data_IF_954042858856
#
_entry.id   IF_954042858856
#
_cell.length_a   1.000
_cell.length_b   1.000
_cell.length_c   1.000
_cell.angle_alpha   90.00
_cell.angle_beta   90.00
_cell.angle_gamma   90.00
#
_symmetry.space_group_name_H-M   'P 1'
#
loop_
_entity.id
_entity.type
_entity.pdbx_description
1 polymer ?
#
# COMPACT_ATOMS: atom_id res chain seq x y z
N UNK A 1 24.18 -30.82 -0.90
CA UNK A 1 24.90 -29.27 -0.27
C UNK A 1 23.07 -28.38 -0.74
N UNK A 2 22.31 -28.38 -0.10
CA UNK A 2 21.11 -27.93 -0.28
C UNK A 2 21.75 -26.06 -0.69
N UNK A 3 21.75 -25.65 -1.37
CA UNK A 3 21.61 -24.43 -1.58
C UNK A 3 20.29 -23.64 -0.72
N UNK A 4 20.04 -23.34 -0.01
CA UNK A 4 19.02 -22.53 0.93
C UNK A 4 18.84 -21.40 -0.21
N UNK A 5 17.25 -21.31 -0.73
CA UNK A 5 17.08 -20.62 -1.71
C UNK A 5 16.99 -19.34 -1.51
N UNK A 6 17.96 -18.23 -1.63
CA UNK A 6 17.74 -17.08 -0.79
C UNK A 6 16.41 -16.36 -1.43
N UNK A 7 15.44 -15.52 -1.06
CA UNK A 7 14.87 -14.75 -1.30
C UNK A 7 15.04 -13.60 -1.63
N UNK A 8 14.81 -13.00 -3.30
CA UNK A 8 15.81 -11.82 -3.74
C UNK A 8 15.02 -10.31 -2.80
N UNK A 9 15.73 -9.35 -2.65
CA UNK A 9 15.33 -8.25 -2.03
C UNK A 9 14.43 -8.05 -2.95
N UNK A 10 13.54 -6.67 -2.37
CA UNK A 10 12.34 -6.63 -3.14
C UNK A 10 12.02 -5.38 -4.13
N UNK A 11 13.96 -4.36 -4.18
CA UNK A 11 14.18 -4.09 -5.43
C UNK A 11 14.38 -4.60 -6.97
N UNK A 12 15.18 -5.68 -6.09
CA UNK A 12 15.16 -7.00 -7.10
C UNK A 12 14.16 -7.59 -7.73
N UNK A 13 13.38 -8.15 -6.85
CA UNK A 13 11.93 -8.71 -7.57
C UNK A 13 11.07 -7.46 -8.47
N UNK A 14 11.26 -6.14 -8.01
CA UNK A 14 10.90 -5.28 -9.01
C UNK A 14 11.55 -5.46 -10.72
N UNK A 15 13.31 -5.20 -10.21
CA UNK A 15 13.96 -5.17 -11.14
C UNK A 15 13.80 -6.53 -12.48
N UNK A 16 13.47 -7.28 -11.76
CA UNK A 16 13.55 -8.23 -12.62
C UNK A 16 11.44 -8.71 -13.48
N UNK A 17 11.01 -8.11 -12.99
CA UNK A 17 9.71 -7.82 -13.53
C UNK A 17 9.70 -6.38 -14.97
N UNK A 18 10.83 -5.37 -14.51
CA UNK A 18 11.42 -4.64 -15.29
C UNK A 18 12.02 -5.27 -16.50
N UNK A 19 12.89 -5.82 -16.28
CA UNK A 19 13.86 -6.33 -17.47
C UNK A 19 13.24 -7.49 -17.99
N UNK A 20 11.75 -7.98 -17.75
CA UNK A 20 11.08 -9.16 -18.30
C UNK A 20 10.34 -8.26 -18.93
N UNK A 21 9.61 -6.86 -18.93
CA UNK A 21 8.72 -6.30 -19.00
C UNK A 21 9.33 -5.32 -20.78
N UNK A 22 11.01 -5.25 -20.84
CA UNK A 22 11.88 -4.00 -21.58
C UNK A 22 12.48 -5.29 -22.25
N UNK A 23 12.34 -6.52 -22.57
CA UNK A 23 12.84 -7.57 -23.02
C UNK A 23 12.00 -7.83 -24.36
N UNK A 24 10.46 -7.45 -24.29
CA UNK A 24 9.46 -7.28 -25.11
C UNK A 24 9.58 -6.23 -26.03
N UNK A 25 10.84 -4.73 -26.24
CA UNK A 25 10.29 -3.77 -26.32
C UNK A 25 11.98 -3.59 -27.10
N UNK A 26 11.70 -2.88 -28.09
CA UNK A 26 13.23 -2.49 -28.91
C UNK A 26 13.65 -0.84 -28.49
N UNK A 27 14.16 -1.22 -26.85
CA UNK A 27 14.77 -0.12 -26.45
C UNK A 27 16.58 0.04 -26.57
N UNK A 28 17.01 1.23 -26.12
CA UNK A 28 18.94 1.27 -26.22
C UNK A 28 19.15 0.33 -24.86
N UNK A 29 19.85 -0.31 -24.60
CA UNK A 29 20.40 -0.63 -23.51
C UNK A 29 20.99 0.78 -22.29
N UNK A 30 21.12 1.67 -22.68
CA UNK A 30 21.19 3.04 -21.86
C UNK A 30 20.21 3.78 -21.46
N UNK A 31 19.00 3.50 -22.45
CA UNK A 31 17.86 3.86 -21.40
C UNK A 31 16.91 3.10 -20.94
N UNK A 32 17.10 1.69 -20.98
CA UNK A 32 16.66 0.68 -20.09
C UNK A 32 17.17 0.90 -18.70
N UNK A 33 18.29 1.05 -18.22
CA UNK A 33 19.43 1.15 -17.54
C UNK A 33 18.56 2.97 -16.70
N UNK A 34 18.61 3.62 -17.63
CA UNK A 34 17.78 5.34 -17.07
C UNK A 34 16.82 5.06 -16.64
N UNK A 35 15.95 4.13 -17.36
CA UNK A 35 14.51 4.09 -16.61
C UNK A 35 14.88 3.08 -15.25
N UNK A 36 15.12 2.28 -15.36
CA UNK A 36 15.44 1.18 -14.17
C UNK A 36 16.32 1.93 -13.00
N UNK A 37 17.11 2.74 -13.20
CA UNK A 37 17.76 3.38 -11.28
C UNK A 37 17.01 4.37 -11.21
N UNK A 38 16.76 4.38 -9.97
CA UNK A 38 16.09 5.20 -8.98
C UNK A 38 16.85 6.41 -9.03
N UNK A 39 16.10 7.62 -9.49
CA UNK A 39 17.04 8.78 -9.86
C UNK A 39 17.62 9.42 -8.47
N UNK A 40 16.87 9.27 -6.97
CA UNK A 40 17.58 10.08 -6.04
C UNK A 40 16.66 9.25 -4.66
N UNK A 41 17.77 9.19 -3.51
CA UNK A 41 16.90 8.81 -2.52
C UNK A 41 17.67 9.93 -1.23
N UNK A 42 16.48 10.15 -0.58
CA UNK A 42 17.16 11.29 0.14
C UNK A 42 16.88 10.59 2.03
N UNK A 43 17.70 10.45 2.67
CA UNK A 43 17.64 10.29 4.15
C UNK A 43 17.66 11.22 4.65
N UNK A 44 16.41 11.34 5.84
CA UNK A 44 16.95 12.54 7.24
C UNK A 44 16.73 11.89 8.24
N UNK A 45 17.79 12.46 9.17
CA UNK A 45 17.89 11.92 10.55
C UNK A 45 17.49 13.04 11.04
N UNK A 46 16.14 13.16 12.77
CA UNK A 46 16.09 14.17 13.23
C UNK A 46 15.41 14.01 14.37
N UNK A 47 16.01 14.87 15.25
CA UNK A 47 15.42 14.89 16.74
C UNK A 47 14.26 15.32 17.09
N UNK A 48 12.96 14.91 18.17
CA UNK A 48 12.02 15.88 18.45
C UNK A 48 12.09 15.44 19.84
N UNK A 49 11.79 16.37 20.78
CA UNK A 49 12.07 16.27 22.45
C UNK A 49 10.32 16.07 22.56
N UNK A 50 9.88 14.41 23.29
CA UNK A 50 8.99 14.06 23.64
C UNK A 50 8.97 13.44 25.26
N UNK A 51 7.99 13.59 25.98
CA UNK A 51 7.97 12.74 27.52
C UNK A 51 9.24 13.39 28.10
N UNK A 52 9.86 14.45 27.61
CA UNK A 52 10.97 15.16 28.40
C UNK A 52 12.22 14.82 27.97
N UNK A 53 12.51 13.38 26.84
CA UNK A 53 13.55 13.21 26.28
C UNK A 53 13.75 13.84 24.50
N UNK A 54 14.96 13.66 24.09
CA UNK A 54 15.31 13.83 22.68
C UNK A 54 15.13 12.17 21.89
N UNK A 55 14.18 12.19 20.81
CA UNK A 55 14.05 10.90 19.99
C UNK A 55 14.86 11.11 19.06
N UNK A 56 15.49 10.44 18.56
CA UNK A 56 15.96 10.51 16.48
C UNK A 56 15.08 9.19 15.96
N UNK A 57 14.69 10.13 14.90
CA UNK A 57 13.86 9.36 14.13
C UNK A 57 14.47 8.99 12.61
N UNK A 58 14.71 8.25 12.08
CA UNK A 58 14.97 7.65 10.31
C UNK A 58 14.10 7.75 9.52
N UNK A 59 13.52 8.56 8.67
CA UNK A 59 13.03 9.15 7.25
C UNK A 59 13.83 9.01 6.38
N UNK A 60 13.23 8.48 5.10
CA UNK A 60 13.19 8.04 4.09
C UNK A 60 12.53 8.72 2.58
N UNK A 61 12.59 9.46 1.97
CA UNK A 61 12.12 9.63 0.52
C UNK A 61 12.75 9.58 -0.74
N UNK A 62 12.34 8.78 -1.67
CA UNK A 62 12.93 8.48 -3.31
C UNK A 62 12.01 8.79 -4.14
N UNK A 63 13.08 9.06 -4.86
CA UNK A 63 12.22 9.74 -6.27
C UNK A 63 13.08 8.71 -7.67
N UNK A 64 12.33 7.94 -7.70
CA UNK A 64 12.41 6.56 -9.30
C UNK A 64 12.51 7.70 -10.47
N UNK A 65 11.52 8.36 -10.75
CA UNK A 65 11.42 9.12 -12.20
C UNK A 65 10.93 10.28 -12.05
N UNK A 66 11.30 11.08 -12.60
CA UNK A 66 10.80 12.86 -12.79
C UNK A 66 10.49 13.11 -14.54
N UNK A 67 10.42 12.07 -15.02
CA UNK A 67 10.27 12.28 -16.61
C UNK A 67 8.23 12.93 -16.62
N UNK A 68 7.81 12.52 -15.67
CA UNK A 68 6.64 13.87 -15.62
C UNK A 68 6.55 14.41 -14.10
N UNK A 69 6.53 15.22 -13.87
CA UNK A 69 6.18 16.04 -12.52
C UNK A 69 4.68 16.75 -12.28
N UNK A 70 4.24 16.61 -10.96
CA UNK A 70 4.83 16.15 -9.61
C UNK A 70 5.13 14.81 -9.72
N UNK A 71 6.44 14.44 -9.23
CA UNK A 71 6.06 13.00 -8.47
C UNK A 71 5.32 12.38 -7.78
N UNK A 72 5.01 11.44 -7.78
CA UNK A 72 3.90 10.59 -6.66
C UNK A 72 4.08 9.49 -5.88
N UNK A 73 3.81 9.55 -4.28
CA UNK A 73 3.58 8.04 -3.78
C UNK A 73 3.61 8.31 -2.54
N UNK A 74 3.47 7.22 -1.59
CA UNK A 74 2.86 7.41 -0.55
C UNK A 74 3.65 7.91 0.58
N UNK A 75 3.40 7.69 2.10
CA UNK A 75 4.67 7.76 3.04
C UNK A 75 4.23 6.67 4.01
N UNK A 76 4.93 5.70 4.00
CA UNK A 76 4.60 5.13 5.07
C UNK A 76 5.62 5.05 6.40
N UNK A 77 4.89 4.70 7.74
CA UNK A 77 5.18 4.65 9.06
C UNK A 77 5.31 2.73 9.35
N UNK A 78 6.67 2.51 9.60
CA UNK A 78 6.90 1.00 9.91
C UNK A 78 8.28 0.77 10.29
N UNK A 79 8.01 -0.09 11.36
CA UNK A 79 9.81 -0.19 11.77
C UNK A 79 10.81 -0.92 10.39
N UNK A 80 10.07 -1.82 9.60
CA UNK A 80 10.50 -2.12 8.51
C UNK A 80 11.05 -1.57 7.17
N UNK A 81 10.80 0.08 7.81
CA UNK A 81 10.92 1.01 6.35
C UNK A 81 12.83 0.97 6.03
N UNK A 82 13.26 0.63 5.16
CA UNK A 82 14.17 0.95 4.83
C UNK A 82 14.61 1.40 3.54
N UNK A 83 16.10 1.75 3.08
CA UNK A 83 16.00 2.00 1.82
C UNK A 83 15.83 1.16 0.22
N UNK A 84 16.11 0.27 0.46
CA UNK A 84 16.17 -0.96 -0.49
C UNK A 84 14.18 -0.58 -0.75
N UNK A 85 13.52 -0.98 -0.10
CA UNK A 85 11.90 -0.86 0.09
C UNK A 85 11.50 0.02 -0.37
N UNK A 86 11.82 1.27 -0.11
CA UNK A 86 11.52 2.93 -0.60
C UNK A 86 12.02 3.06 -1.67
N UNK A 87 12.86 2.58 -2.25
CA UNK A 87 13.45 2.51 -4.02
C UNK A 87 12.01 1.48 -4.63
N UNK A 88 12.26 0.17 -4.08
CA UNK A 88 11.50 -0.33 -4.99
C UNK A 88 10.23 0.12 -5.09
N UNK A 89 9.02 0.41 -3.90
CA UNK A 89 8.16 1.15 -4.53
C UNK A 89 7.72 2.36 -4.98
N UNK A 90 9.05 3.25 -4.55
CA UNK A 90 9.19 4.26 -5.78
C UNK A 90 8.91 3.72 -7.01
N UNK A 91 9.68 3.20 -7.78
CA UNK A 91 9.96 2.10 -9.39
C UNK A 91 8.58 1.82 -9.33
N UNK A 92 8.23 0.95 -8.43
CA UNK A 92 6.55 0.80 -8.70
C UNK A 92 5.34 1.82 -8.83
N UNK A 93 6.25 2.90 -8.21
CA UNK A 93 4.96 3.89 -8.36
C UNK A 93 5.03 4.78 -9.78
N UNK A 94 6.20 4.87 -10.42
CA UNK A 94 6.40 5.18 -11.77
C UNK A 94 5.62 4.16 -12.60
N UNK A 95 5.47 3.08 -12.79
CA UNK A 95 5.35 1.98 -13.62
C UNK A 95 3.82 2.27 -13.50
N UNK A 96 2.79 1.95 -12.53
CA UNK A 96 1.85 2.22 -11.77
C UNK A 96 1.24 3.02 -12.54
N UNK A 97 1.67 4.90 -12.61
CA UNK A 97 1.12 6.00 -12.78
C UNK A 97 1.60 5.63 -14.55
N UNK A 98 2.01 4.53 -15.29
CA UNK A 98 2.17 5.56 -16.66
C UNK A 98 1.16 4.21 -16.94
N UNK A 99 0.67 2.52 -16.47
CA UNK A 99 -0.14 2.04 -16.68
C UNK A 99 -1.55 2.55 -16.81
N UNK A 100 -1.94 3.50 -15.31
CA UNK A 100 -3.36 4.07 -15.45
C UNK A 100 -3.30 5.61 -16.32
N UNK A 101 -1.98 6.02 -16.79
CA UNK A 101 -2.34 7.45 -17.65
C UNK A 101 -2.10 8.70 -16.63
N UNK A 102 -1.86 7.90 -15.50
CA UNK A 102 -1.64 9.21 -14.96
C UNK A 102 -0.31 10.31 -14.81
N UNK A 103 -0.43 11.62 -15.30
CA UNK A 103 0.64 12.27 -15.32
C UNK A 103 2.12 12.74 -14.25
N UNK A 104 2.26 11.53 -13.42
CA UNK A 104 3.15 11.84 -12.10
C UNK A 104 4.24 10.70 -12.91
N UNK A 105 5.86 10.95 -12.16
CA UNK A 105 6.33 10.40 -11.83
C UNK A 105 6.69 9.47 -10.49
N UNK A 106 7.42 8.37 -9.91
CA UNK A 106 7.07 7.61 -9.01
C UNK A 106 7.95 7.99 -8.02
N UNK A 107 7.67 8.33 -6.80
CA UNK A 107 8.35 8.46 -5.67
C UNK A 107 7.80 7.53 -4.56
N UNK A 108 8.20 7.55 -3.18
CA UNK A 108 7.89 6.60 -2.04
C UNK A 108 8.61 7.44 -0.95
N UNK A 109 8.29 7.63 0.24
CA UNK A 109 8.50 8.05 1.92
C UNK A 109 8.26 6.73 2.40
N UNK A 110 8.89 6.61 3.78
CA UNK A 110 8.66 6.03 4.64
C UNK A 110 9.22 6.52 5.82
N UNK A 111 8.88 6.47 7.03
CA UNK A 111 9.02 6.85 8.38
C UNK A 111 9.72 5.60 8.92
N UNK A 112 10.48 5.42 9.86
CA UNK A 112 10.95 4.10 10.75
C UNK A 112 10.70 4.20 11.96
N UNK A 113 8.91 4.34 12.17
CA UNK A 113 8.69 4.19 13.34
C UNK A 113 7.21 2.97 13.67
N UNK A 114 7.10 2.42 15.01
CA UNK A 114 5.95 2.25 15.43
C UNK A 114 4.52 3.05 15.68
N UNK A 115 3.79 3.63 14.28
CA UNK A 115 2.84 4.90 15.21
C UNK A 115 2.25 4.49 16.41
N UNK A 116 1.96 3.08 17.06
CA UNK A 116 1.39 2.95 18.17
C UNK A 116 2.13 2.97 19.78
N UNK A 117 3.48 3.40 19.47
CA UNK A 117 4.28 3.38 20.29
C UNK A 117 3.45 5.24 21.29
N UNK A 118 3.15 6.06 20.22
CA UNK A 118 3.34 7.28 19.96
C UNK A 118 1.86 7.99 20.46
N UNK A 119 1.62 9.14 21.16
CA UNK A 119 0.33 9.58 21.27
C UNK A 119 0.12 10.50 20.35
N UNK A 120 -1.37 10.42 19.69
CA UNK A 120 -1.64 11.30 18.66
C UNK A 120 -1.09 12.44 18.39
N UNK A 121 -0.93 13.49 19.27
CA UNK A 121 -0.03 14.71 19.91
C UNK A 121 1.46 14.55 19.42
N UNK A 122 1.96 13.62 19.96
CA UNK A 122 3.46 13.26 19.75
C UNK A 122 3.88 12.87 18.13
N UNK A 123 2.44 12.29 17.96
CA UNK A 123 2.98 11.57 16.62
C UNK A 123 2.37 12.81 15.41
N UNK A 124 1.59 13.41 15.95
CA UNK A 124 1.59 15.09 15.25
C UNK A 124 3.19 15.57 14.85
N UNK A 125 3.83 16.15 16.30
CA UNK A 125 4.86 16.50 16.22
C UNK A 125 6.13 16.00 15.45
N UNK A 126 6.21 14.32 15.73
CA UNK A 126 6.98 13.70 14.66
C UNK A 126 6.66 14.06 13.56
N UNK A 127 5.49 13.57 12.78
CA UNK A 127 4.87 14.14 11.51
C UNK A 127 5.63 15.36 11.07
N UNK A 128 4.92 16.08 11.54
CA UNK A 128 5.39 17.83 11.19
C UNK A 128 6.64 18.41 11.36
N UNK A 129 7.44 17.71 11.79
CA UNK A 129 8.87 17.68 11.95
C UNK A 129 9.96 16.98 10.73
N UNK A 130 8.97 15.67 10.26
CA UNK A 130 9.20 14.52 9.19
C UNK A 130 9.44 15.59 7.87
N UNK A 131 7.86 15.84 7.84
CA UNK A 131 7.72 17.72 6.78
C UNK A 131 8.33 18.36 6.46
N UNK A 132 8.85 18.77 7.58
CA UNK A 132 10.02 20.28 7.68
C UNK A 132 10.96 19.76 7.09
N UNK A 133 11.43 18.63 7.26
CA UNK A 133 12.68 18.16 6.62
C UNK A 133 12.68 17.78 5.25
N UNK A 134 11.76 17.38 4.57
CA UNK A 134 11.56 17.04 2.99
C UNK A 134 11.12 18.31 2.81
N UNK A 135 10.43 19.19 3.02
CA UNK A 135 9.71 20.30 2.34
C UNK A 135 10.78 21.39 2.52
N UNK A 136 11.95 21.46 3.34
CA UNK A 136 13.03 22.53 3.16
C UNK A 136 13.81 21.91 1.83
N UNK A 137 13.50 20.73 0.98
CA UNK A 137 14.31 19.96 0.00
C UNK A 137 13.67 20.22 -1.06
N UNK A 138 12.01 20.71 -0.83
CA UNK A 138 10.86 20.72 -2.32
C UNK A 138 10.68 18.66 -1.94
N UNK A 139 10.68 18.14 -1.17
CA UNK A 139 10.45 16.27 -1.52
C UNK A 139 9.16 16.66 -0.90
N UNK A 140 8.42 17.44 -0.78
CA UNK A 140 7.26 17.31 -0.58
C UNK A 140 6.75 19.21 -1.24
N UNK A 141 6.02 19.23 -2.09
CA UNK A 141 6.00 20.51 -2.75
C UNK A 141 4.95 20.14 -4.26
N UNK A 142 3.47 21.16 -4.39
CA UNK A 142 2.73 20.54 -5.22
C UNK A 142 3.09 20.70 -6.49
N UNK A 143 4.24 21.21 -6.95
CA UNK A 143 4.51 21.10 -8.33
C UNK A 143 5.69 20.27 -8.78
N UNK A 144 6.40 19.50 -7.58
CA UNK A 144 7.34 19.05 -7.48
C UNK A 144 7.35 17.24 -6.90
N UNK A 145 6.91 17.43 -5.76
CA UNK A 145 6.89 16.18 -5.09
C UNK A 145 5.57 15.90 -4.16
N UNK A 146 4.34 15.22 -4.53
CA UNK A 146 3.23 15.34 -4.00
C UNK A 146 3.00 13.81 -3.32
N UNK A 147 3.42 13.80 -1.54
CA UNK A 147 2.72 12.63 -1.23
C UNK A 147 1.74 12.15 -1.17
N UNK A 148 1.27 10.81 -0.25
CA UNK A 148 0.04 10.38 -0.21
C UNK A 148 -0.15 9.39 0.83
N UNK A 149 -0.99 9.00 1.81
CA UNK A 149 -1.12 7.89 2.73
C UNK A 149 -0.64 6.88 1.80
N UNK A 150 -0.10 5.80 3.23
CA UNK A 150 0.63 4.35 3.04
C UNK A 150 0.54 3.46 4.19
N UNK A 151 0.66 2.94 4.20
CA UNK A 151 0.57 1.79 5.73
C UNK A 151 0.96 2.24 6.69
N UNK A 152 0.39 2.58 7.57
CA UNK A 152 0.62 3.33 9.05
C UNK A 152 0.39 4.97 8.86
N UNK A 153 -0.23 5.62 8.04
CA UNK A 153 -0.99 6.75 7.84
C UNK A 153 -2.27 6.92 7.20
N UNK A 154 -3.09 8.08 7.09
CA UNK A 154 -3.80 8.42 6.82
C UNK A 154 -4.09 9.65 6.66
N UNK A 155 -5.39 10.16 7.31
CA UNK A 155 -6.18 11.79 6.43
C UNK A 155 -5.62 12.21 7.55
N UNK A 156 -5.40 12.23 9.01
CA UNK A 156 -4.66 13.02 9.50
C UNK A 156 -3.56 13.06 9.58
N UNK A 157 -2.62 12.36 9.18
CA UNK A 157 -0.83 12.61 8.42
C UNK A 157 -1.06 13.56 7.87
N UNK A 158 -1.59 13.06 6.57
CA UNK A 158 -1.76 14.63 5.60
C UNK A 158 -2.25 15.55 5.73
N UNK A 159 -3.39 15.57 6.52
CA UNK A 159 -3.80 16.99 7.34
C UNK A 159 -2.28 17.64 7.81
N UNK A 160 -2.25 17.11 9.02
CA UNK A 160 -0.61 18.05 9.40
C UNK A 160 0.62 18.12 8.38
N UNK A 161 0.41 17.09 7.55
CA UNK A 161 1.47 17.57 6.38
C UNK A 161 1.21 19.02 5.87
N UNK A 162 -0.26 18.96 4.78
CA UNK A 162 -0.73 20.06 4.01
C UNK A 162 -0.55 21.03 5.23
N UNK A 163 -0.88 21.39 6.33
CA UNK A 163 -0.47 22.22 7.22
C UNK A 163 0.61 23.05 7.64
N UNK A 164 1.48 22.15 7.84
CA UNK A 164 3.34 22.31 8.06
C UNK A 164 3.69 22.93 6.59
N UNK A 165 3.05 22.42 5.39
CA UNK A 165 3.45 22.87 3.94
C UNK A 165 2.98 24.23 3.64
N UNK A 166 1.82 24.77 4.38
CA UNK A 166 1.32 25.96 4.43
C UNK A 166 1.95 26.90 5.08
N UNK A 167 2.66 26.34 6.57
CA UNK A 167 2.92 27.25 7.06
C UNK A 167 4.48 27.55 7.30
N UNK A 168 5.04 27.12 5.97
CA UNK A 168 6.49 26.94 5.18
C UNK A 168 6.18 28.19 4.21
N UNK A 169 5.31 28.05 3.23
CA UNK A 169 4.89 28.57 1.88
C UNK A 169 3.44 29.15 2.15
N UNK A 170 3.70 30.18 3.06
CA UNK A 170 2.78 31.06 2.93
C UNK A 170 2.13 32.04 1.81
N UNK A 171 2.81 31.58 0.82
CA UNK A 171 2.27 32.82 -0.62
C UNK A 171 2.28 32.31 -1.71
N UNK A 172 2.20 30.61 -1.49
CA UNK A 172 2.16 29.17 -2.51
C UNK A 172 0.48 29.30 -2.96
N UNK A 173 -0.04 29.41 -3.85
CA UNK A 173 -1.71 29.90 -4.18
C UNK A 173 -1.84 27.95 -3.73
N UNK A 174 -1.16 26.89 -4.58
CA UNK A 174 -1.24 25.62 -4.48
C UNK A 174 -0.85 24.98 -3.21
N UNK A 175 -0.36 25.60 -2.40
CA UNK A 175 0.37 24.85 -1.16
C UNK A 175 -0.60 23.67 -0.56
N UNK A 176 -2.18 23.80 -1.06
CA UNK A 176 -2.86 22.84 -0.33
C UNK A 176 -3.21 21.29 -1.35
N UNK A 177 -2.42 21.65 -2.76
CA UNK A 177 -1.79 20.48 -3.36
C UNK A 177 -0.57 19.46 -3.34
N UNK A 178 0.26 20.20 -2.12
CA UNK A 178 1.22 19.57 -1.69
C UNK A 178 1.15 18.28 -1.25
N UNK A 179 0.24 17.58 -0.79
CA UNK A 179 -0.25 16.01 -0.82
C UNK A 179 -1.65 16.26 -0.85
N UNK A 180 -1.84 14.40 -0.90
CA UNK A 180 -3.05 14.02 -1.19
C UNK A 180 -3.43 13.11 0.31
N UNK A 181 -5.13 12.97 -0.31
CA UNK A 181 -5.37 11.96 0.60
C UNK A 181 -5.62 12.70 2.41
N UNK A 182 -5.65 13.93 1.65
CA UNK A 182 -6.31 14.35 3.14
C UNK A 182 -7.92 14.89 3.24
N UNK A 183 -8.26 15.04 4.72
CA UNK A 183 -9.46 14.73 4.96
C UNK A 183 -10.62 16.29 3.63
N UNK A 184 -11.80 15.61 3.68
CA UNK A 184 -12.92 16.18 2.27
C UNK A 184 -12.77 17.85 3.47
N UNK A 185 -12.51 17.92 4.76
CA UNK A 185 -13.08 19.18 5.21
C UNK A 185 -11.51 20.18 5.03
N UNK A 186 -10.27 19.49 4.60
CA UNK A 186 -9.40 20.00 4.19
C UNK A 186 -8.80 19.87 2.75
N UNK A 187 -9.87 19.99 2.06
CA UNK A 187 -9.46 20.00 0.59
C UNK A 187 -8.77 18.47 0.22
N UNK A 188 -9.70 17.58 0.95
CA UNK A 188 -9.48 15.78 0.00
C UNK A 188 -10.55 16.16 -0.89
N UNK A 189 -10.91 15.28 -1.50
CA UNK A 189 -11.80 14.25 -2.56
C UNK A 189 -12.28 13.09 -1.99
N UNK A 190 -13.55 13.23 -2.16
CA UNK A 190 -14.79 12.24 -1.99
C UNK A 190 -14.25 10.85 -3.15
N UNK A 191 -14.57 9.94 -2.15
CA UNK A 191 -14.20 8.24 -2.53
C UNK A 191 -12.42 8.01 -2.32
N UNK A 192 -11.98 8.74 -1.89
CA UNK A 192 -10.26 8.70 -1.77
C UNK A 192 -9.93 7.59 -1.01
N UNK A 193 -10.41 7.73 0.18
CA UNK A 193 -10.18 6.53 1.02
C UNK A 193 -10.84 5.01 0.51
N UNK A 194 -11.25 4.75 0.04
CA UNK A 194 -12.47 3.31 -0.77
C UNK A 194 -11.63 3.56 -2.40
N UNK A 195 -11.16 4.59 -3.00
CA UNK A 195 -10.84 4.12 -4.32
C UNK A 195 -9.95 2.87 -4.42
N UNK A 196 -8.70 2.98 -4.08
CA UNK A 196 -7.87 1.76 -3.59
C UNK A 196 -8.49 0.17 -4.38
N UNK A 197 -9.29 0.29 -2.93
CA UNK A 197 -10.16 -0.88 -2.53
C UNK A 197 -11.70 -1.29 -3.93
N UNK A 198 -12.15 -0.39 -4.53
CA UNK A 198 -12.88 -0.28 -5.33
C UNK A 198 -12.10 -0.47 -7.03
N UNK A 199 -11.24 0.03 -6.91
CA UNK A 199 -9.90 0.06 -8.10
C UNK A 199 -9.62 -1.63 -8.25
N UNK A 200 -9.76 -2.67 -7.22
CA UNK A 200 -9.66 -3.88 -6.99
C UNK A 200 -10.81 -4.72 -7.77
N UNK A 201 -12.01 -4.10 -7.26
CA UNK A 201 -13.22 -4.56 -7.76
C UNK A 201 -13.59 -4.52 -9.02
N UNK A 202 -12.84 -3.39 -9.62
CA UNK A 202 -13.09 -3.02 -11.04
C UNK A 202 -12.56 -3.81 -11.80
N UNK A 203 -10.64 -3.85 -10.97
CA UNK A 203 -9.95 -5.01 -12.05
C UNK A 203 -10.98 -6.14 -12.12
N UNK A 204 -10.86 -7.01 -11.03
CA UNK A 204 -11.91 -8.16 -10.81
C UNK A 204 -13.23 -8.38 -12.25
N UNK A 205 -13.84 -7.45 -11.43
CA UNK A 205 -14.85 -7.06 -12.63
C UNK A 205 -14.10 -7.11 -14.06
N UNK A 206 -13.81 -6.31 -14.71
CA UNK A 206 -13.14 -6.91 -15.89
C UNK A 206 -12.13 -7.73 -16.26
N UNK A 207 -11.50 -8.72 -15.92
CA UNK A 207 -11.07 -10.09 -15.49
C UNK A 207 -12.10 -10.45 -16.18
N UNK A 208 -13.37 -10.82 -15.45
CA UNK A 208 -14.36 -11.91 -16.09
C UNK A 208 -15.83 -11.03 -16.49
N UNK A 209 -15.00 -10.12 -17.44
CA UNK A 209 -15.98 -9.46 -18.60
C UNK A 209 -15.17 -10.42 -19.76
N UNK A 210 -13.86 -10.79 -19.73
CA UNK A 210 -13.27 -11.07 -20.49
C UNK A 210 -12.97 -13.00 -20.56
N UNK A 211 -14.04 -13.61 -21.67
CA UNK A 211 -13.31 -14.91 -21.28
C UNK A 211 -12.87 -15.69 -21.64
N UNK A 212 -11.49 -15.43 -22.55
CA UNK A 212 -10.35 -15.74 -22.67
C UNK A 212 -9.25 -16.00 -21.42
N UNK A 213 -9.81 -14.88 -20.37
CA UNK A 213 -8.86 -14.39 -20.11
C UNK A 213 -9.43 -15.53 -18.67
N UNK A 214 -10.76 -15.69 -18.34
CA UNK A 214 -11.20 -16.60 -17.26
C UNK A 214 -11.39 -18.27 -17.77
N UNK A 215 -10.96 -18.47 -19.37
CA UNK A 215 -10.65 -19.87 -19.51
C UNK A 215 -9.35 -20.27 -19.46
N UNK A 216 -8.50 -19.28 -19.44
CA UNK A 216 -6.93 -19.30 -18.99
C UNK A 216 -6.63 -20.20 -17.71
N UNK A 217 -7.43 -18.83 -16.43
CA UNK A 217 -7.82 -18.98 -15.35
C UNK A 217 -8.44 -20.54 -14.97
N UNK A 218 -9.39 -21.52 -15.73
CA UNK A 218 -10.54 -22.02 -15.40
C UNK A 218 -11.34 -21.48 -14.48
N UNK A 219 -11.42 -20.44 -14.75
CA UNK A 219 -12.83 -19.33 -14.31
C UNK A 219 -14.54 -19.93 -14.87
N UNK A 220 -15.76 -20.12 -14.92
CA UNK A 220 -16.69 -19.64 -15.38
C UNK A 220 -17.81 -18.99 -14.51
N UNK A 221 -18.95 -18.16 -15.53
CA UNK A 221 -19.40 -17.24 -14.34
C UNK A 221 -18.93 -15.69 -14.24
N UNK A 222 -19.89 -15.52 -13.34
CA UNK A 222 -19.26 -14.39 -12.68
C UNK A 222 -18.45 -14.36 -11.27
N UNK A 223 -18.44 -12.73 -10.46
CA UNK A 223 -17.50 -12.80 -9.30
C UNK A 223 -18.90 -13.55 -8.11
N UNK A 224 -20.19 -13.64 -8.30
CA UNK A 224 -21.27 -14.14 -7.65
C UNK A 224 -20.27 -15.18 -6.89
N UNK A 225 -20.94 -15.72 -5.20
CA UNK A 225 -20.33 -17.11 -5.25
C UNK A 225 -18.72 -17.16 -5.28
N UNK A 226 -17.81 -16.78 -5.64
CA UNK A 226 -16.45 -16.83 -5.86
C UNK A 226 -16.07 -16.58 -4.69
N UNK A 227 -15.30 -17.50 -4.03
CA UNK A 227 -14.68 -18.01 -2.61
C UNK A 227 -13.19 -16.86 -2.78
N UNK A 228 -13.31 -15.74 -1.82
CA UNK A 228 -12.33 -14.85 -1.49
C UNK A 228 -11.62 -15.20 -0.11
N UNK A 229 -10.51 -15.11 -0.17
CA UNK A 229 -9.70 -14.72 0.81
C UNK A 229 -8.58 -13.50 0.64
N UNK A 230 -9.29 -12.76 1.97
CA UNK A 230 -8.49 -11.39 2.08
C UNK A 230 -7.23 -11.42 2.83
N UNK A 231 -5.78 -10.78 3.14
CA UNK A 231 -5.01 -11.19 3.60
C UNK A 231 -4.90 -9.17 4.01
N UNK A 232 -5.28 -8.35 5.32
CA UNK A 232 -5.04 -7.10 5.20
C UNK A 232 -6.61 -6.55 5.09
N UNK A 233 -6.97 -6.18 6.34
CA UNK A 233 -8.25 -5.46 6.42
C UNK A 233 -7.67 -3.87 6.71
N UNK A 234 -6.78 -3.10 6.33
CA UNK A 234 -7.02 -2.26 6.36
C UNK A 234 -7.49 -0.99 5.18
N UNK A 235 -7.47 -0.30 4.75
CA UNK A 235 -8.24 0.82 3.39
C UNK A 235 -8.44 -0.14 2.85
N UNK A 236 -7.28 -0.73 1.92
CA UNK A 236 -7.76 -1.42 0.68
C UNK A 236 -8.03 -2.82 0.55
N UNK A 237 -7.75 -3.48 1.59
CA UNK A 237 -8.50 -4.79 1.87
C UNK A 237 -9.80 -4.47 2.50
N UNK A 238 -10.15 -4.03 3.13
CA UNK A 238 -11.40 -3.75 4.19
C UNK A 238 -12.35 -3.20 2.52
N UNK A 239 -12.17 -2.33 1.93
CA UNK A 239 -13.21 -1.74 1.16
C UNK A 239 -13.29 -2.69 -0.19
N UNK A 240 -12.10 -3.51 -0.92
CA UNK A 240 -12.16 -4.02 -1.35
C UNK A 240 -13.07 -5.55 -1.52
N UNK A 241 -13.20 -6.28 -0.09
CA UNK A 241 -13.99 -7.45 0.59
C UNK A 241 -15.11 -7.05 0.91
N UNK A 242 -15.52 -5.27 1.23
CA UNK A 242 -16.75 -5.02 1.51
C UNK A 242 -17.54 -5.11 0.06
N UNK A 243 -16.65 -3.80 -1.11
CA UNK A 243 -17.71 -4.14 -2.38
C UNK A 243 -17.76 -5.49 -3.37
N UNK A 244 -16.88 -6.33 -3.25
CA UNK A 244 -17.02 -7.79 -3.68
C UNK A 244 -17.97 -8.24 -3.29
N UNK A 245 -18.11 -8.42 -1.32
CA UNK A 245 -19.20 -8.79 -0.97
C UNK A 245 -20.67 -8.42 -0.91
N UNK A 246 -20.75 -7.21 -1.20
CA UNK A 246 -22.07 -6.64 -0.88
C UNK A 246 -22.76 -6.01 -2.70
N UNK A 247 -21.94 -5.84 -3.39
CA UNK A 247 -22.51 -5.48 -4.56
C UNK A 247 -21.91 -6.59 -6.16
N UNK A 248 -20.92 -7.82 -5.51
CA UNK A 248 -20.29 -8.67 -6.58
C UNK A 248 -21.13 -9.95 -6.01
N UNK A 249 -21.75 -10.15 -4.61
CA UNK A 249 -22.31 -11.20 -4.10
C UNK A 249 -21.33 -11.90 -4.02
N UNK A 250 -19.79 -12.01 -4.17
CA UNK A 250 -18.78 -12.85 -3.75
C UNK A 250 -18.84 -13.40 -2.02
N UNK A 251 -18.13 -14.18 -1.90
CA UNK A 251 -17.89 -14.58 -0.14
C UNK A 251 -16.81 -14.55 0.21
N UNK A 252 -16.66 -13.60 1.49
CA UNK A 252 -15.10 -13.76 1.66
C UNK A 252 -15.34 -14.52 2.33
N UNK A 253 -14.17 -15.45 2.76
CA UNK A 253 -14.41 -16.59 3.72
C UNK A 253 -13.24 -16.52 4.78
N UNK A 254 -12.07 -16.06 4.12
CA UNK A 254 -11.11 -15.64 5.33
C UNK A 254 -10.91 -14.06 4.91
N UNK A 255 -10.28 -13.44 6.14
CA UNK A 255 -9.70 -12.35 6.67
C UNK A 255 -8.28 -12.42 7.39
N UNK A 256 -7.04 -12.60 6.99
CA UNK A 256 -6.23 -12.40 7.41
C UNK A 256 -5.36 -11.35 8.07
N UNK A 257 -5.18 -10.97 9.80
CA UNK A 257 -4.51 -10.07 10.05
C UNK A 257 -2.99 -10.08 10.91
N UNK A 258 -2.37 -9.59 10.98
CA UNK A 258 -1.15 -9.55 11.75
C UNK A 258 -1.68 -10.39 13.63
N UNK A 259 -2.30 -9.72 13.70
CA UNK A 259 -2.72 -10.60 15.42
C UNK A 259 -3.94 -11.70 15.40
N UNK A 260 -4.27 -12.34 14.26
CA UNK A 260 -5.21 -13.57 14.09
C UNK A 260 -5.58 -13.42 12.55
N UNK A 261 -6.77 -14.44 12.80
CA UNK A 261 -7.41 -14.49 11.54
C UNK A 261 -8.83 -14.62 11.77
N UNK A 262 -9.76 -14.52 10.54
CA UNK A 262 -11.36 -14.87 10.67
C UNK A 262 -11.53 -15.86 9.47
N UNK A 263 -12.03 -16.83 9.71
CA UNK A 263 -12.43 -17.95 8.72
C UNK A 263 -14.25 -17.90 8.81
N UNK A 264 -14.63 -18.27 7.54
CA UNK A 264 -16.15 -18.68 7.93
C UNK A 264 -16.48 -18.65 6.74
N UNK A 265 -16.78 -20.42 6.17
CA UNK A 265 -16.90 -20.74 5.13
C UNK A 265 -17.98 -20.09 4.01
N UNK A 266 -19.52 -20.02 5.10
CA UNK A 266 -20.57 -19.14 4.31
C UNK A 266 -20.65 -18.06 4.03
N UNK A 267 -19.17 -17.26 4.27
CA UNK A 267 -19.09 -16.01 3.88
C UNK A 267 -18.92 -15.05 5.40
N UNK A 268 -18.24 -14.16 5.44
CA UNK A 268 -17.61 -12.96 6.44
C UNK A 268 -18.63 -11.18 6.20
N UNK A 269 -19.72 -11.23 6.98
CA UNK A 269 -19.83 -9.42 7.00
C UNK A 269 -18.47 -9.03 7.58
N UNK A 270 -18.50 -8.31 6.47
CA UNK A 270 -16.94 -7.17 6.76
C UNK A 270 -16.92 -6.00 7.35
N UNK A 271 -18.33 -5.33 7.60
CA UNK A 271 -18.55 -3.99 8.44
C UNK A 271 -19.02 -4.88 9.89
N UNK A 272 -19.45 -5.95 10.07
CA UNK A 272 -19.17 -6.24 11.29
C UNK A 272 -17.75 -6.82 12.36
N UNK A 273 -16.84 -7.47 10.74
CA UNK A 273 -15.97 -7.68 11.33
C UNK A 273 -14.83 -7.12 11.59
N UNK A 274 -14.97 -6.12 10.27
CA UNK A 274 -14.31 -4.67 10.67
C UNK A 274 -14.43 -4.10 12.69
N UNK A 275 -15.70 -3.98 12.68
CA UNK A 275 -16.26 -3.47 13.77
C UNK A 275 -16.16 -3.93 15.30
N UNK A 276 -15.76 -5.28 14.82
CA UNK A 276 -15.59 -6.35 15.78
C UNK A 276 -13.80 -5.47 16.54
N UNK A 277 -13.09 -5.50 15.30
CA UNK A 277 -11.29 -5.62 15.17
C UNK A 277 -11.35 -4.60 15.68
N UNK A 278 -12.20 -3.22 15.55
CA UNK A 278 -11.88 -1.85 15.56
C UNK A 278 -11.96 -1.96 17.52
N UNK A 279 -12.88 -2.76 17.93
CA UNK A 279 -13.42 -2.33 19.78
C UNK A 279 -12.72 -3.44 20.40
N UNK A 280 -11.67 -4.55 19.93
CA UNK A 280 -11.30 -5.37 20.56
C UNK A 280 -10.22 -5.52 20.38
N UNK A 281 -9.73 -5.20 19.37
CA UNK A 281 -8.04 -5.23 18.94
C UNK A 281 -7.97 -6.81 18.26
N UNK A 282 -8.94 -7.66 18.17
CA UNK A 282 -8.57 -8.82 17.51
C UNK A 282 -9.95 -9.71 17.02
N UNK A 283 -9.78 -10.60 16.08
CA UNK A 283 -11.09 -11.26 16.04
C UNK A 283 -11.40 -12.47 16.74
N UNK A 284 -10.72 -12.67 18.02
CA UNK A 284 -11.19 -13.43 18.95
C UNK A 284 -12.55 -13.22 19.64
N UNK A 285 -13.16 -14.14 19.90
CA UNK A 285 -14.76 -13.66 20.51
C UNK A 285 -15.26 -13.42 19.09
N UNK A 286 -15.35 -13.07 18.07
CA UNK A 286 -16.33 -12.75 17.23
C UNK A 286 -17.27 -13.63 16.41
N UNK A 287 -18.31 -13.49 16.67
CA UNK A 287 -19.74 -14.98 16.31
C UNK A 287 -20.09 -14.87 14.91
N UNK A 288 -19.15 -14.54 14.52
CA UNK A 288 -19.76 -14.83 12.85
C UNK A 288 -18.29 -15.32 12.05
N UNK A 289 -17.63 -16.34 12.79
CA UNK A 289 -16.55 -17.11 12.13
C UNK A 289 -15.85 -17.74 13.15
N UNK A 290 -14.69 -18.39 12.26
CA UNK A 290 -13.85 -19.12 13.30
C UNK A 290 -12.96 -17.92 13.51
N UNK A 291 -12.00 -17.69 15.09
CA UNK A 291 -10.80 -17.22 14.95
C UNK A 291 -9.67 -18.23 14.85
N UNK A 292 -8.46 -17.80 14.07
CA UNK A 292 -7.38 -18.34 13.72
C UNK A 292 -5.92 -17.78 13.99
N UNK A 293 -5.83 -18.27 14.94
CA UNK A 293 -3.98 -17.58 15.73
C UNK A 293 -3.27 -17.60 14.79
N UNK A 294 -2.67 -18.75 13.75
CA UNK A 294 -1.77 -18.45 12.81
C UNK A 294 -2.11 -18.39 11.88
N UNK A 295 -2.77 -16.81 12.00
CA UNK A 295 -3.18 -16.33 10.62
C UNK A 295 -2.62 -16.73 9.00
N UNK A 296 -1.26 -16.32 9.25
CA UNK A 296 -0.68 -16.37 7.68
C UNK A 296 -0.42 -17.75 7.16
N UNK A 297 -0.87 -18.99 7.47
CA UNK A 297 -1.68 -20.31 6.97
C UNK A 297 -2.15 -20.34 6.09
N UNK A 298 -3.37 -19.39 6.45
CA UNK A 298 -4.47 -19.07 5.57
C UNK A 298 -4.11 -18.37 3.94
N UNK A 299 -3.07 -17.98 3.69
CA UNK A 299 -2.74 -17.62 2.56
C UNK A 299 -2.33 -19.01 1.68
N UNK A 300 -2.51 -20.24 2.01
CA UNK A 300 -2.75 -21.06 0.99
C UNK A 300 -4.25 -21.71 1.22
N UNK A 301 -4.62 -21.09 2.42
CA UNK A 301 -5.90 -21.83 2.16
C UNK A 301 -6.89 -21.52 0.81
N UNK A 302 -7.64 -22.85 0.44
CA UNK A 302 -8.44 -23.14 -0.91
C UNK A 302 -9.09 -21.83 -1.13
N UNK A 303 -9.11 -20.91 -2.16
CA UNK A 303 -9.94 -20.37 -2.50
C UNK A 303 -10.28 -20.12 -3.98
N UNK A 304 -10.97 -19.31 -4.91
CA UNK A 304 -10.94 -18.54 -6.03
C UNK A 304 -10.09 -17.98 -6.29
N UNK A 305 -10.41 -16.74 -5.51
CA UNK A 305 -9.55 -15.74 -5.41
C UNK A 305 -8.50 -15.40 -4.54
N UNK A 306 -7.30 -15.02 -4.11
CA UNK A 306 -6.14 -14.34 -3.37
C UNK A 306 -6.81 -12.85 -3.21
N UNK A 307 -6.53 -12.34 -2.34
CA UNK A 307 -6.42 -10.51 -2.39
C UNK A 307 -5.30 -10.26 -1.24
N UNK A 308 -3.97 -10.21 -1.12
CA UNK A 308 -2.77 -9.43 -0.71
C UNK A 308 -2.86 -8.27 -0.30
N UNK A 309 -3.37 -7.75 0.61
CA UNK A 309 -3.84 -6.21 0.61
C UNK A 309 -2.69 -5.84 1.98
N UNK A 310 -1.95 -6.29 2.54
CA UNK A 310 -1.01 -6.06 3.67
C UNK A 310 0.67 -5.40 3.52
N UNK A 311 1.45 -6.54 3.35
CA UNK A 311 2.70 -6.20 2.86
C UNK A 311 2.85 -6.64 1.85
N UNK A 312 4.36 -6.14 1.49
CA UNK A 312 5.21 -7.09 0.20
C UNK A 312 5.73 -8.45 0.39
N UNK A 313 6.02 -9.06 -0.59
CA UNK A 313 6.81 -10.31 -0.63
C UNK A 313 5.90 -11.79 0.58
N UNK A 314 4.62 -11.42 0.88
CA UNK A 314 3.86 -12.53 1.72
C UNK A 314 3.62 -13.88 0.70
N UNK A 315 3.38 -13.84 -0.72
CA UNK A 315 3.97 -14.99 -1.26
C UNK A 315 5.32 -14.85 -1.47
N UNK A 316 6.44 -15.99 -1.57
CA UNK A 316 7.06 -15.92 -1.38
C UNK A 316 7.89 -17.97 -1.99
N UNK A 317 9.07 -18.13 -1.74
CA UNK A 317 9.34 -19.34 -2.40
C UNK A 317 9.27 -20.23 -0.82
N UNK A 318 8.94 -19.94 0.20
CA UNK A 318 8.54 -20.65 1.25
C UNK A 318 7.07 -21.29 0.73
N UNK A 319 6.13 -20.64 0.34
CA UNK A 319 4.89 -20.69 0.34
C UNK A 319 4.17 -21.08 -1.07
N UNK A 320 4.64 -20.51 -2.01
CA UNK A 320 4.25 -20.42 -3.40
C UNK A 320 3.44 -21.85 -3.89
N UNK A 321 4.29 -22.80 -3.41
CA UNK A 321 4.03 -23.64 -4.19
C UNK A 321 2.44 -24.63 -2.89
N UNK A 322 2.24 -24.46 -2.07
CA UNK A 322 0.83 -23.84 -1.63
C UNK A 322 0.43 -23.15 -1.58
N UNK A 323 -0.21 -22.17 -2.33
CA UNK A 323 -0.79 -21.11 -2.66
C UNK A 323 -1.88 -22.14 -3.73
N UNK A 324 -2.85 -22.26 -3.08
CA UNK A 324 -4.15 -23.32 -3.79
C UNK A 324 -5.06 -21.44 -4.22
N UNK A 325 -5.28 -20.84 -5.35
CA UNK A 325 -5.80 -20.22 -5.70
C UNK A 325 -5.86 -20.38 -7.19
N UNK A 326 -6.67 -19.53 -7.92
CA UNK A 326 -6.81 -19.91 -9.40
C UNK A 326 -6.53 -18.02 -9.71
N UNK A 327 -6.92 -17.09 -8.81
CA UNK A 327 -6.41 -15.64 -9.17
C UNK A 327 -6.10 -14.87 -7.88
N UNK A 328 -4.89 -14.02 -8.46
CA UNK A 328 -4.46 -13.36 -7.14
C UNK A 328 -4.02 -11.58 -7.25
#
# INVERSE_FOLDING_TARGET
MNQHLKEPGFRDSVNRLFERAVSHMNLSPGLVEKIRVVNSTYIVRFGVKLRGDIHTFTGYRSVHSEHAEPVKGGIRYAMSVDQDEVEALAALMTYKCALVEVPFGGSKGGLRIDPREWEPDELERITRRFAYELIKRDLIHPSQNVPAPDMGTGEREMAWIADQYHRMATTDINARACVTGKPLNAGGIRGRTEATGRGVQYALQEFFRHPADMAVAGFNGDLRGKRIVVQGLGNVGFHAAKFLSEEDEAKIIAVIEYNGSLVNPDGINIEEAKAWMSRHGSFEGYPGGTFVEDGARLLEMECDILIPAAMESVINLNNADRINTKLI
#
